data_IF_622943865520
#
_entry.id   IF_622943865520
#
_cell.length_a   1.000
_cell.length_b   1.000
_cell.length_c   1.000
_cell.angle_alpha   90.00
_cell.angle_beta   90.00
_cell.angle_gamma   90.00
#
_symmetry.space_group_name_H-M   'P 1'
#
loop_
_entity.id
_entity.type
_entity.pdbx_description
1 polymer ?
#
# COMPACT_ATOMS: atom_id res chain seq x y z
N UNK A 1 -17.61 7.35 -11.16
CA UNK A 1 -18.88 7.06 -11.75
C UNK A 1 -19.83 8.73 -12.50
N UNK A 2 -20.23 8.38 -13.72
CA UNK A 2 -21.11 9.30 -14.10
C UNK A 2 -22.13 9.58 -13.26
N UNK A 3 -22.80 10.38 -12.12
CA UNK A 3 -23.77 10.07 -11.81
C UNK A 3 -24.02 11.83 -10.76
N UNK A 4 -24.86 12.19 -10.44
CA UNK A 4 -24.81 13.13 -9.40
C UNK A 4 -24.06 13.10 -8.30
N UNK A 5 -23.15 13.99 -8.19
CA UNK A 5 -22.42 14.19 -6.50
C UNK A 5 -23.13 13.95 -5.53
N UNK A 6 -22.80 13.03 -4.35
CA UNK A 6 -23.51 12.38 -3.39
C UNK A 6 -23.86 13.80 -2.69
N UNK A 7 -24.88 13.80 -1.92
CA UNK A 7 -24.93 14.98 -1.05
C UNK A 7 -23.81 15.07 -0.03
N UNK A 8 -23.49 13.79 0.78
CA UNK A 8 -21.84 13.64 1.48
C UNK A 8 -21.36 12.76 1.08
N UNK A 9 -20.47 12.77 1.27
CA UNK A 9 -18.84 11.91 1.29
C UNK A 9 -18.56 11.04 2.68
N UNK A 10 -19.16 9.74 2.67
CA UNK A 10 -19.10 8.89 2.98
C UNK A 10 -17.86 8.34 3.26
N UNK A 11 -17.10 8.45 4.04
CA UNK A 11 -15.45 7.56 3.80
C UNK A 11 -15.23 5.97 3.78
N UNK A 12 -14.25 5.61 3.62
CA UNK A 12 -13.94 3.79 3.30
C UNK A 12 -13.50 3.79 1.88
N UNK A 13 -12.58 3.08 1.87
CA UNK A 13 -11.83 2.72 0.28
C UNK A 13 -12.03 1.48 -0.20
N UNK A 14 -11.99 0.36 1.09
CA UNK A 14 -11.80 -0.82 0.60
C UNK A 14 -13.18 -1.54 2.07
N UNK A 15 -13.66 -3.16 1.70
CA UNK A 15 -14.20 -3.48 2.30
C UNK A 15 -14.02 -4.86 2.55
N UNK A 16 -14.61 -5.62 3.42
CA UNK A 16 -15.40 -7.27 3.71
C UNK A 16 -16.57 -7.06 4.02
N UNK A 17 -16.92 -7.99 3.20
CA UNK A 17 -18.56 -8.98 3.91
C UNK A 17 -18.66 -9.69 2.93
N UNK A 18 -20.19 -10.11 3.06
CA UNK A 18 -20.71 -11.28 2.44
C UNK A 18 -22.08 -10.73 1.32
N UNK A 19 -22.33 -11.22 -0.02
CA UNK A 19 -22.88 -10.84 -0.78
C UNK A 19 -24.38 -10.94 -0.19
N UNK A 20 -24.85 -9.61 -0.55
CA UNK A 20 -26.41 -9.49 -0.18
C UNK A 20 -27.32 -9.94 -1.14
N UNK A 21 -26.74 -9.12 -2.10
CA UNK A 21 -26.98 -8.98 -4.02
C UNK A 21 -26.47 -9.24 -5.03
N UNK A 22 -26.68 -9.97 -6.22
CA UNK A 22 -26.17 -9.71 -7.23
C UNK A 22 -26.51 -8.76 -8.23
N UNK A 23 -26.24 -8.68 -9.26
CA UNK A 23 -26.88 -7.55 -10.66
C UNK A 23 -26.89 -8.80 -11.92
N UNK A 24 -28.10 -8.89 -12.87
CA UNK A 24 -28.16 -9.81 -13.58
C UNK A 24 -27.26 -9.83 -14.44
N UNK A 25 -26.22 -9.48 -14.65
CA UNK A 25 -25.18 -9.51 -15.78
C UNK A 25 -23.85 -9.95 -15.00
N UNK A 26 -23.85 -10.34 -13.06
CA UNK A 26 -22.81 -10.44 -12.64
C UNK A 26 -22.17 -11.77 -12.92
N UNK A 27 -20.76 -12.33 -12.95
CA UNK A 27 -20.47 -13.56 -13.09
C UNK A 27 -19.26 -13.46 -11.85
N UNK A 28 -19.29 -14.89 -11.23
CA UNK A 28 -18.45 -15.24 -9.97
C UNK A 28 -18.68 -15.09 -9.21
N UNK A 29 -19.69 -14.52 -8.63
CA UNK A 29 -20.21 -14.52 -7.47
C UNK A 29 -21.54 -14.61 -6.90
N UNK A 30 -22.04 -15.13 -5.76
CA UNK A 30 -23.64 -15.54 -5.45
C UNK A 30 -23.86 -15.06 -4.22
N UNK A 31 -24.95 -14.53 -3.64
CA UNK A 31 -25.57 -14.24 -2.83
C UNK A 31 -24.83 -15.29 -1.52
N UNK A 32 -24.49 -14.88 -0.06
CA UNK A 32 -23.56 -15.43 0.33
C UNK A 32 -22.14 -15.78 0.43
N UNK A 33 -21.62 -15.72 -0.84
CA UNK A 33 -20.37 -15.24 -0.97
C UNK A 33 -19.49 -14.40 -0.31
N UNK A 34 -18.21 -14.80 0.79
CA UNK A 34 -17.29 -13.78 1.11
C UNK A 34 -16.43 -13.06 0.63
N UNK A 35 -16.41 -12.17 0.09
CA UNK A 35 -16.07 -11.07 -0.52
C UNK A 35 -15.29 -9.81 -0.28
N UNK A 36 -14.36 -9.75 -0.44
CA UNK A 36 -13.38 -7.91 0.18
C UNK A 36 -13.02 -7.18 -1.31
N UNK A 37 -12.95 -5.99 -0.93
CA UNK A 37 -12.64 -5.33 -2.40
C UNK A 37 -12.57 -4.25 -2.39
N UNK A 38 -12.15 -3.12 -3.51
CA UNK A 38 -12.04 -1.90 -3.53
C UNK A 38 -13.26 -0.94 -3.60
N UNK A 39 -13.13 0.23 -2.87
CA UNK A 39 -14.20 1.29 -3.00
C UNK A 39 -14.02 2.70 -3.24
N UNK A 40 -14.46 3.53 -3.47
CA UNK A 40 -14.29 4.64 -4.28
C UNK A 40 -14.46 5.92 -3.27
N UNK A 41 -14.83 5.71 -1.85
CA UNK A 41 -16.15 6.27 -0.91
C UNK A 41 -17.45 5.16 -0.50
N UNK A 42 -17.79 5.63 0.63
CA UNK A 42 -19.02 5.05 0.99
C UNK A 42 -18.68 3.80 2.06
N UNK A 43 -17.45 3.15 2.41
CA UNK A 43 -16.69 1.97 2.87
C UNK A 43 -17.41 2.03 4.37
N UNK A 44 -17.38 3.35 5.13
CA UNK A 44 -18.10 3.50 6.19
C UNK A 44 -19.41 3.28 6.51
N UNK A 45 -19.75 2.46 6.42
CA UNK A 45 -21.14 1.70 6.30
C UNK A 45 -21.47 -0.03 6.45
N UNK A 46 -23.09 -0.45 7.14
CA UNK A 46 -23.25 -1.73 7.13
C UNK A 46 -23.27 -2.36 5.84
N UNK A 47 -23.71 -1.41 4.56
CA UNK A 47 -23.95 -2.14 3.21
C UNK A 47 -22.92 -1.33 2.02
N UNK A 48 -22.92 -2.11 1.35
CA UNK A 48 -21.75 -1.18 0.10
C UNK A 48 -22.04 -1.46 -1.51
N UNK A 49 -22.32 -1.04 -2.18
CA UNK A 49 -22.37 -1.12 -3.67
C UNK A 49 -20.95 -1.08 -4.16
N UNK A 50 -20.36 -2.40 -4.84
CA UNK A 50 -19.48 -2.16 -5.44
C UNK A 50 -19.39 -3.10 -7.40
N UNK A 51 -18.50 -2.52 -8.10
CA UNK A 51 -18.87 -3.38 -9.48
C UNK A 51 -18.07 -4.91 -8.89
N UNK A 52 -18.20 -5.76 -9.69
CA UNK A 52 -18.04 -7.04 -9.48
C UNK A 52 -16.43 -7.52 -9.63
N UNK A 53 -15.79 -6.65 -10.40
CA UNK A 53 -14.34 -6.68 -10.87
C UNK A 53 -13.53 -5.90 -9.84
N UNK A 54 -13.79 -5.25 -9.10
CA UNK A 54 -13.50 -4.82 -7.77
C UNK A 54 -13.65 -5.49 -6.49
N UNK A 55 -14.13 -6.40 -6.98
CA UNK A 55 -14.31 -7.65 -5.74
C UNK A 55 -13.79 -8.71 -5.90
N UNK A 56 -13.23 -9.56 -4.82
CA UNK A 56 -12.64 -11.00 -4.69
C UNK A 56 -13.39 -11.36 -3.85
N UNK A 57 -12.72 -12.95 -4.08
CA UNK A 57 -13.44 -13.94 -2.90
C UNK A 57 -12.32 -13.83 -1.73
N UNK A 58 -13.11 -14.00 -0.13
CA UNK A 58 -12.18 -14.12 0.58
C UNK A 58 -11.59 -15.30 0.50
N UNK A 59 -10.12 -15.81 1.05
CA UNK A 59 -9.49 -16.91 1.21
C UNK A 59 -9.85 -17.28 2.44
N UNK A 60 -10.16 -18.90 2.78
CA UNK A 60 -10.91 -19.42 4.27
C UNK A 60 -10.47 -19.13 5.09
N UNK A 61 -8.58 -18.93 4.68
CA UNK A 61 -7.78 -18.69 6.16
C UNK A 61 -7.67 -17.44 6.40
N UNK A 62 -8.32 -16.40 5.75
CA UNK A 62 -8.61 -15.17 6.49
C UNK A 62 -9.81 -14.86 7.49
N UNK A 63 -9.41 -13.79 8.48
CA UNK A 63 -10.56 -13.31 9.51
C UNK A 63 -11.16 -12.06 8.42
N UNK A 64 -12.59 -11.30 8.80
CA UNK A 64 -13.11 -10.84 8.46
C UNK A 64 -12.24 -9.31 8.54
N UNK A 65 -11.58 -9.03 9.66
CA UNK A 65 -10.58 -8.10 10.16
C UNK A 65 -9.58 -8.15 9.01
N UNK A 66 -8.88 -9.21 8.43
CA UNK A 66 -7.61 -9.51 7.48
C UNK A 66 -8.07 -9.15 6.23
N UNK A 67 -9.18 -9.75 5.79
CA UNK A 67 -9.93 -9.22 4.45
C UNK A 67 -10.45 -8.38 3.99
N UNK A 68 -10.96 -7.43 5.00
CA UNK A 68 -11.39 -6.05 5.42
C UNK A 68 -9.73 -5.06 5.26
N UNK A 69 -8.58 -5.61 5.59
CA UNK A 69 -7.33 -4.83 5.63
C UNK A 69 -6.54 -4.99 4.40
N UNK A 70 -7.07 -5.83 3.43
CA UNK A 70 -6.28 -6.33 2.13
C UNK A 70 -6.53 -5.29 1.24
N UNK A 71 -7.73 -4.98 0.36
CA UNK A 71 -7.66 -4.25 -1.09
C UNK A 71 -6.59 -3.54 -1.15
N UNK A 72 -7.13 -2.46 -0.22
CA UNK A 72 -6.51 -0.48 -0.75
C UNK A 72 -4.69 -0.79 -0.32
N UNK A 73 -4.24 -1.61 0.75
CA UNK A 73 -2.75 -1.26 0.74
C UNK A 73 -2.44 -2.60 -0.69
N UNK A 74 -2.81 -3.87 -0.42
CA UNK A 74 -1.65 -4.47 -1.27
C UNK A 74 -2.01 -4.21 -2.76
N UNK A 75 -3.39 -4.05 -3.34
CA UNK A 75 -3.15 -3.45 -4.77
C UNK A 75 -2.43 -2.70 -4.40
N UNK A 76 -2.35 -1.23 -4.20
CA UNK A 76 -1.47 -0.51 -4.11
C UNK A 76 -0.01 -0.49 -3.80
N UNK A 77 0.47 -1.18 -2.93
CA UNK A 77 2.03 -1.76 -3.41
C UNK A 77 2.39 -2.31 -4.14
N UNK A 78 1.47 -3.36 -4.92
CA UNK A 78 1.82 -4.54 -5.91
C UNK A 78 1.87 -3.54 -7.35
N UNK A 79 0.87 -2.53 -7.31
CA UNK A 79 0.49 -1.86 -8.53
C UNK A 79 1.39 -1.04 -8.62
N UNK A 80 1.91 -0.48 -7.49
CA UNK A 80 3.56 0.96 -7.66
C UNK A 80 4.67 -0.02 -7.98
N UNK A 81 4.75 -1.18 -6.92
CA UNK A 81 6.19 -1.24 -7.62
C UNK A 81 6.35 -2.20 -9.14
N UNK A 82 4.87 -2.73 -9.93
CA UNK A 82 4.80 -3.34 -11.04
C UNK A 82 5.33 -2.23 -12.18
N UNK A 83 4.56 -1.35 -11.51
CA UNK A 83 4.53 0.86 -12.45
C UNK A 83 5.67 0.96 -12.25
N UNK A 84 6.27 0.76 -11.31
CA UNK A 84 8.30 1.11 -11.42
C UNK A 84 8.56 0.22 -11.81
N UNK A 85 8.65 -0.75 -12.69
CA UNK A 85 9.24 -1.92 -13.04
C UNK A 85 10.65 -2.55 -12.10
N UNK A 86 10.22 -3.02 -10.95
CA UNK A 86 11.09 -3.57 -10.11
C UNK A 86 10.85 -5.15 -10.62
N UNK A 87 12.15 -5.28 -10.67
CA UNK A 87 12.34 -6.87 -11.08
C UNK A 87 13.35 -7.86 -10.40
N UNK A 88 13.41 -8.83 -9.73
CA UNK A 88 14.35 -9.78 -9.23
C UNK A 88 15.75 -9.43 -8.82
N UNK A 89 16.27 -8.87 -8.00
CA UNK A 89 17.90 -8.67 -7.87
C UNK A 89 17.60 -7.13 -7.14
N UNK A 90 16.61 -6.57 -7.56
CA UNK A 90 16.69 -5.07 -7.28
C UNK A 90 16.60 -4.52 -5.84
N UNK A 91 17.64 -3.69 -5.60
CA UNK A 91 17.53 -3.22 -4.08
C UNK A 91 15.90 -2.36 -3.87
N UNK A 92 15.50 -2.06 -2.98
CA UNK A 92 14.16 -1.37 -2.76
C UNK A 92 13.94 -0.82 -1.43
N UNK A 93 13.85 0.35 -1.97
CA UNK A 93 13.93 1.02 -0.11
C UNK A 93 12.08 2.12 -0.06
N UNK A 94 11.65 1.65 0.98
CA UNK A 94 10.27 1.53 1.13
C UNK A 94 10.13 2.79 2.13
N UNK A 95 9.21 4.20 1.83
CA UNK A 95 9.27 5.07 2.76
C UNK A 95 7.58 4.75 3.93
N UNK A 96 7.97 4.49 4.90
CA UNK A 96 6.87 4.70 5.91
C UNK A 96 6.58 3.10 6.01
N UNK A 97 7.58 2.06 6.44
CA UNK A 97 7.55 0.77 6.77
C UNK A 97 6.48 0.20 7.49
N UNK A 98 6.07 0.96 8.14
CA UNK A 98 4.98 0.02 8.98
C UNK A 98 3.57 1.13 8.80
N UNK A 99 3.40 1.30 7.89
CA UNK A 99 2.19 1.70 7.17
C UNK A 99 1.68 0.70 6.57
N UNK A 100 0.18 0.58 6.29
CA UNK A 100 -0.50 -0.43 5.54
C UNK A 100 0.33 -0.59 4.06
N UNK A 101 0.62 0.24 3.37
CA UNK A 101 1.10 -0.21 2.46
C UNK A 101 2.60 -0.10 2.41
N UNK A 102 3.44 0.23 3.27
CA UNK A 102 4.97 -0.08 3.61
C UNK A 102 4.57 -1.59 4.06
N UNK A 103 4.27 -1.66 5.02
CA UNK A 103 4.32 -3.33 5.26
C UNK A 103 3.61 -4.38 4.30
N UNK A 104 2.80 -3.66 2.97
CA UNK A 104 2.25 -4.63 2.16
C UNK A 104 3.54 -4.52 1.12
N UNK A 105 4.07 -3.55 1.08
CA UNK A 105 5.15 -3.59 -0.14
C UNK A 105 6.97 -4.17 0.48
N UNK A 106 6.60 -4.29 1.66
CA UNK A 106 8.27 -4.83 2.24
C UNK A 106 8.06 -6.38 1.66
N UNK A 107 6.77 -7.46 1.59
CA UNK A 107 6.69 -8.19 1.77
C UNK A 107 5.92 -8.43 0.54
N UNK A 108 5.27 -7.69 -0.63
CA UNK A 108 5.66 -8.10 -1.96
C UNK A 108 7.13 -8.22 -2.83
N UNK A 109 7.80 -7.24 -2.30
CA UNK A 109 9.12 -6.90 -2.89
C UNK A 109 9.61 -8.26 -2.53
N UNK A 110 9.89 -8.56 -1.23
CA UNK A 110 10.76 -9.87 -0.95
C UNK A 110 9.79 -11.26 -2.10
N UNK A 111 8.46 -11.37 -2.08
CA UNK A 111 7.71 -11.89 -3.07
C UNK A 111 8.31 -12.17 -4.51
N UNK A 112 8.50 -10.86 -4.89
CA UNK A 112 8.69 -10.30 -6.33
C UNK A 112 10.56 -10.37 -6.27
N UNK A 113 11.46 -11.27 -5.38
CA UNK A 113 12.68 -11.38 -5.44
C UNK A 113 13.63 -10.50 -5.23
N UNK A 114 13.58 -8.85 -4.57
CA UNK A 114 14.14 -7.77 -4.04
C UNK A 114 15.25 -8.81 -3.64
N UNK A 115 16.50 -8.32 -3.71
CA UNK A 115 17.78 -9.04 -3.15
C UNK A 115 17.82 -8.39 -1.69
N UNK A 116 17.42 -6.73 -1.72
CA UNK A 116 17.12 -6.18 -0.22
C UNK A 116 16.26 -4.92 -0.33
N UNK A 117 15.56 -5.09 1.30
CA UNK A 117 14.73 -4.40 1.22
C UNK A 117 14.73 -3.71 2.19
N UNK A 118 14.89 -2.09 1.72
CA UNK A 118 15.19 -0.97 3.11
C UNK A 118 14.14 -0.28 3.38
N UNK A 119 13.77 0.01 4.83
CA UNK A 119 12.70 0.75 4.76
C UNK A 119 13.31 1.85 5.88
N UNK A 120 12.50 2.78 6.13
CA UNK A 120 12.17 3.81 7.04
C UNK A 120 11.12 4.20 7.80
N UNK A 121 11.08 4.24 9.00
CA UNK A 121 9.75 4.71 9.87
C UNK A 121 10.47 5.29 11.46
N UNK A 122 9.42 6.07 11.60
CA UNK A 122 9.76 6.23 12.92
C UNK A 122 9.91 6.33 14.17
N UNK A 123 10.47 4.84 14.63
CA UNK A 123 10.54 4.04 15.84
C UNK A 123 11.07 3.01 15.57
N UNK A 124 12.29 2.42 16.40
CA UNK A 124 12.92 1.56 16.68
C UNK A 124 12.22 0.16 16.69
N UNK A 125 11.03 0.57 17.08
CA UNK A 125 9.98 -0.99 17.52
C UNK A 125 9.09 -1.22 16.37
N UNK A 126 9.11 -0.23 15.42
CA UNK A 126 8.52 -0.48 13.86
C UNK A 126 9.35 -1.18 13.19
N UNK A 127 10.58 -0.51 13.32
CA UNK A 127 11.73 -1.47 12.68
C UNK A 127 11.62 -2.69 12.58
N UNK A 128 11.86 -3.08 13.78
CA UNK A 128 11.36 -4.37 14.26
C UNK A 128 10.22 -5.22 14.02
N UNK A 129 9.27 -4.88 13.92
CA UNK A 129 8.27 -5.31 13.82
C UNK A 129 8.11 -5.91 12.26
N UNK A 130 9.07 -4.93 11.63
CA UNK A 130 8.87 -4.83 10.43
C UNK A 130 10.06 -6.15 9.70
N UNK A 131 11.23 -6.02 10.35
CA UNK A 131 11.93 -7.03 10.11
C UNK A 131 11.09 -8.52 10.24
N UNK A 132 10.48 -8.72 10.82
CA UNK A 132 9.42 -10.10 11.12
C UNK A 132 8.65 -10.17 9.43
N UNK A 133 8.58 -9.30 8.63
CA UNK A 133 7.68 -9.42 7.92
C UNK A 133 8.49 -9.04 6.54
N UNK A 134 9.72 -9.61 6.42
CA UNK A 134 11.25 -9.13 5.58
C UNK A 134 11.71 -8.04 5.19
N UNK A 135 12.04 -6.76 6.02
CA UNK A 135 12.76 -5.79 6.12
C UNK A 135 13.89 -6.53 6.53
N UNK A 136 14.88 -6.03 5.50
CA UNK A 136 16.80 -6.15 5.84
C UNK A 136 17.14 -5.09 6.37
N UNK A 137 16.51 -3.89 5.98
CA UNK A 137 17.92 -2.45 6.58
C UNK A 137 16.44 -1.71 6.67
N UNK A 138 16.01 -1.61 8.15
CA UNK A 138 15.49 -0.73 8.69
C UNK A 138 16.06 0.13 9.43
N UNK A 139 15.59 1.94 9.16
CA UNK A 139 16.19 3.47 9.45
C UNK A 139 15.19 3.91 10.02
N UNK A 140 15.62 4.52 11.19
CA UNK A 140 14.41 4.92 11.88
C UNK A 140 15.12 7.11 11.55
N UNK A 141 14.10 7.32 10.70
CA UNK A 141 14.25 8.54 10.23
C UNK A 141 14.54 9.97 11.14
N UNK A 142 13.72 9.61 12.38
CA UNK A 142 14.24 10.20 13.49
C UNK A 142 15.68 10.41 14.02
N UNK A 143 16.30 9.48 14.03
CA UNK A 143 17.72 9.83 14.57
C UNK A 143 18.78 9.43 13.57
N UNK A 144 18.57 8.92 12.54
CA UNK A 144 19.21 8.61 11.06
C UNK A 144 19.07 9.40 9.70
N UNK A 145 19.98 9.72 9.05
CA UNK A 145 19.54 9.99 7.81
C UNK A 145 19.39 9.00 6.35
N UNK A 146 18.27 9.10 6.07
CA UNK A 146 18.10 7.18 5.45
C UNK A 146 18.79 7.62 4.01
N UNK A 147 19.41 8.31 3.10
CA UNK A 147 20.09 8.90 2.15
C UNK A 147 21.29 7.90 2.37
N UNK A 148 22.23 8.64 3.59
CA UNK A 148 23.26 8.11 3.85
C UNK A 148 23.15 6.87 4.51
N UNK A 149 22.09 6.30 5.34
CA UNK A 149 21.83 4.69 5.44
C UNK A 149 21.93 3.97 4.48
N UNK A 150 20.75 4.02 3.44
CA UNK A 150 20.60 3.49 1.88
C UNK A 150 22.14 3.26 1.20
N UNK A 151 22.85 4.47 1.18
CA UNK A 151 23.90 4.31 0.48
C UNK A 151 25.30 3.10 0.99
N UNK A 152 24.96 3.76 2.53
CA UNK A 152 25.73 2.86 3.76
C UNK A 152 25.36 0.72 3.19
N UNK A 153 24.42 0.62 3.69
CA UNK A 153 24.06 -0.62 3.36
C UNK A 153 23.98 -1.09 1.97
N UNK A 154 24.06 -0.24 1.11
CA UNK A 154 24.20 -0.43 -0.70
C UNK A 154 25.90 -0.39 -1.21
N UNK A 155 27.02 -0.20 0.05
CA UNK A 155 27.76 -0.31 -0.69
C UNK A 155 28.32 1.38 -1.75
N UNK A 156 27.45 1.84 -1.31
CA UNK A 156 27.89 3.55 -2.46
C UNK A 156 26.62 3.60 -3.26
N UNK A 157 26.12 2.47 -3.55
CA UNK A 157 25.22 2.20 -5.01
C UNK A 157 23.73 2.93 -5.21
N UNK A 158 22.88 3.23 -3.91
CA UNK A 158 21.86 3.54 -3.65
C UNK A 158 20.91 2.33 -4.40
N UNK A 159 19.88 2.63 -3.53
CA UNK A 159 18.59 1.64 -4.19
C UNK A 159 17.85 2.10 -5.46
N UNK A 160 18.04 0.80 -6.06
CA UNK A 160 17.35 0.39 -7.74
C UNK A 160 15.69 0.87 -8.04
N UNK A 161 15.41 0.62 -6.86
CA UNK A 161 13.58 1.49 -6.63
C UNK A 161 13.22 2.19 -5.23
N UNK A 162 12.76 2.98 -5.12
CA UNK A 162 12.01 3.53 -4.14
C UNK A 162 10.69 3.80 -4.43
N UNK A 163 10.09 3.29 -3.20
CA UNK A 163 8.20 3.66 -3.30
C UNK A 163 8.51 4.53 -1.82
N UNK A 164 7.68 5.70 -2.59
CA UNK A 164 7.63 6.92 -2.12
C UNK A 164 6.20 7.29 -1.48
N UNK A 165 5.27 7.39 0.18
CA UNK A 165 4.58 7.82 0.18
C UNK A 165 4.66 9.16 1.07
N UNK A 166 5.90 9.86 0.97
CA UNK A 166 5.61 11.23 1.96
C UNK A 166 5.93 12.10 0.85
N UNK A 167 6.96 12.46 -0.49
CA UNK A 167 7.13 13.39 -1.46
C UNK A 167 8.14 14.39 -1.20
N UNK A 168 7.34 15.53 -1.67
CA UNK A 168 8.02 17.04 -1.09
C UNK A 168 9.16 16.81 -0.05
N UNK A 169 9.22 16.49 1.19
CA UNK A 169 10.24 16.54 2.39
C UNK A 169 11.21 15.84 2.21
N UNK A 170 11.08 14.59 1.19
CA UNK A 170 12.28 13.69 1.08
C UNK A 170 12.54 13.31 -0.47
N UNK A 171 12.06 14.59 -1.39
CA UNK A 171 12.58 14.23 -2.49
C UNK A 171 14.16 14.25 -2.76
N UNK A 172 14.91 15.44 -2.28
CA UNK A 172 16.58 15.77 -2.09
C UNK A 172 16.91 14.52 -1.99
N UNK A 173 16.72 13.77 -0.78
CA UNK A 173 17.31 13.08 -0.13
C UNK A 173 16.53 11.55 -1.29
N UNK A 174 15.66 11.33 -1.14
CA UNK A 174 15.56 9.92 -2.79
C UNK A 174 16.16 10.51 -3.55
N UNK A 175 16.54 11.58 -4.17
CA UNK A 175 17.28 11.79 -5.35
C UNK A 175 18.84 11.41 -5.04
N UNK A 176 19.11 11.30 -3.96
CA UNK A 176 20.69 11.10 -3.05
C UNK A 176 20.88 9.90 -3.00
N UNK A 177 19.25 9.11 -2.32
CA UNK A 177 19.49 7.52 -2.25
C UNK A 177 18.96 6.55 -3.44
N UNK A 178 18.51 7.42 -4.38
CA UNK A 178 18.79 6.50 -5.90
C UNK A 178 19.95 6.12 -6.54
N UNK A 179 19.85 4.69 -6.94
CA UNK A 179 20.97 4.48 -7.95
C UNK A 179 20.55 4.99 -9.33
N UNK A 180 22.39 4.68 -9.81
CA UNK A 180 22.54 4.70 -11.10
C UNK A 180 21.19 4.44 -11.76
N UNK A 181 20.08 4.40 -12.68
CA UNK A 181 19.01 4.16 -13.90
C UNK A 181 18.08 3.44 -12.59
N UNK A 182 17.68 4.39 -11.48
CA UNK A 182 16.96 3.88 -10.17
C UNK A 182 15.80 4.31 -10.57
N UNK A 183 15.03 3.96 -10.31
CA UNK A 183 13.25 3.92 -10.44
C UNK A 183 12.71 4.77 -9.35
N UNK A 184 11.86 6.21 -9.32
CA UNK A 184 10.88 6.41 -7.98
C UNK A 184 9.28 6.26 -8.36
N UNK A 185 8.55 5.88 -7.51
CA UNK A 185 6.98 5.47 -7.42
C UNK A 185 6.38 6.40 -6.52
N UNK A 186 6.15 7.92 -6.60
CA UNK A 186 5.24 8.51 -5.69
C UNK A 186 3.82 7.80 -5.72
N UNK A 187 3.57 7.43 -4.29
CA UNK A 187 2.21 6.61 -4.29
C UNK A 187 1.45 8.17 -3.26
N UNK A 188 1.89 8.83 -2.51
CA UNK A 188 1.49 9.58 -1.43
C UNK A 188 2.36 10.73 -1.14
N UNK A 189 1.72 11.54 -0.61
CA UNK A 189 2.30 12.89 -0.42
C UNK A 189 2.13 13.34 1.41
N UNK A 190 2.29 12.82 2.22
CA UNK A 190 2.65 12.82 3.70
C UNK A 190 3.38 13.74 3.86
N UNK A 191 4.28 14.19 3.39
CA UNK A 191 5.36 15.31 3.61
C UNK A 191 5.67 16.74 2.69
N UNK A 192 4.12 16.63 2.22
CA UNK A 192 3.73 17.58 1.08
C UNK A 192 3.77 17.33 -0.01
N UNK A 193 3.09 18.33 -1.32
CA UNK A 193 2.78 18.03 -2.31
C UNK A 193 3.26 18.87 -3.28
N UNK A 194 4.41 19.76 -3.12
CA UNK A 194 5.32 21.14 -3.69
C UNK A 194 6.74 20.76 -3.36
N UNK A 195 7.75 21.09 -4.09
CA UNK A 195 9.21 20.82 -3.14
C UNK A 195 9.73 22.04 -4.85
N UNK A 196 10.97 22.66 -4.71
CA UNK A 196 12.21 23.11 -5.36
C UNK A 196 12.92 21.99 -5.73
N UNK A 197 13.05 21.41 -7.30
CA UNK A 197 13.96 20.48 -7.55
C UNK A 197 14.82 20.51 -8.50
N UNK A 198 16.02 19.83 -8.09
CA UNK A 198 17.68 19.83 -9.16
C UNK A 198 17.46 19.12 -10.32
N UNK A 199 16.65 19.45 -11.33
CA UNK A 199 16.32 18.35 -12.40
C UNK A 199 17.81 18.16 -13.07
N UNK A 200 18.90 18.04 -12.53
CA UNK A 200 20.18 18.46 -13.14
C UNK A 200 20.80 16.86 -12.45
N UNK A 201 20.01 16.39 -11.40
CA UNK A 201 20.51 15.13 -10.88
C UNK A 201 19.65 13.83 -11.08
N UNK A 202 18.14 13.95 -12.06
CA UNK A 202 18.13 13.16 -13.18
C UNK A 202 18.03 13.09 -13.80
N UNK A 203 19.26 13.89 -14.67
CA UNK A 203 20.27 13.28 -15.80
C UNK A 203 21.56 12.77 -15.46
N UNK A 204 22.14 13.15 -14.34
CA UNK A 204 23.21 12.51 -14.19
C UNK A 204 22.87 11.67 -13.49
N UNK A 205 22.07 10.93 -12.73
CA UNK A 205 21.01 9.89 -12.78
C UNK A 205 21.00 8.78 -13.61
N UNK A 206 20.42 9.47 -14.86
CA UNK A 206 19.75 8.58 -15.52
C UNK A 206 18.36 8.61 -14.70
N UNK A 207 17.49 8.94 -14.02
CA UNK A 207 16.78 8.10 -13.24
C UNK A 207 15.15 8.33 -13.85
N UNK A 208 14.21 7.28 -13.17
CA UNK A 208 13.09 7.87 -13.61
C UNK A 208 11.81 8.18 -12.32
N UNK A 209 10.84 8.63 -12.61
CA UNK A 209 10.25 8.95 -11.63
C UNK A 209 9.09 9.06 -11.93
N UNK A 210 7.85 8.55 -11.32
CA UNK A 210 6.62 8.15 -11.81
C UNK A 210 5.66 9.02 -10.71
N UNK A 211 4.67 9.20 -10.94
CA UNK A 211 3.46 9.28 -9.96
C UNK A 211 1.97 8.16 -9.99
N UNK A 212 1.44 7.80 -9.16
CA UNK A 212 0.59 6.89 -9.32
C UNK A 212 -0.42 7.40 -7.67
N UNK A 213 -1.59 6.77 -8.43
CA UNK A 213 -2.76 7.17 -7.29
C UNK A 213 -3.98 5.73 -7.73
N UNK A 214 -4.79 5.43 -7.05
CA UNK A 214 -6.10 4.39 -6.93
C UNK A 214 -7.10 5.16 -7.11
N UNK A 215 -7.58 5.53 -6.23
CA UNK A 215 -9.12 5.82 -6.33
C UNK A 215 -9.46 6.53 -7.33
N UNK A 216 -8.43 7.51 -7.88
CA UNK A 216 -8.82 8.04 -8.46
C UNK A 216 -9.15 7.51 -10.15
N UNK A 217 -8.76 6.37 -10.33
CA UNK A 217 -8.45 5.82 -11.45
C UNK A 217 -9.79 5.34 -12.23
N UNK A 218 -9.70 5.22 -13.30
CA UNK A 218 -11.14 4.76 -14.49
C UNK A 218 -11.27 3.11 -13.36
N UNK A 219 -12.44 2.90 -14.17
CA UNK A 219 -12.70 1.14 -13.49
C UNK A 219 -11.96 0.52 -14.40
N UNK A 220 -11.98 0.58 -15.08
CA UNK A 220 -11.02 -0.44 -15.85
C UNK A 220 -9.41 -0.68 -15.49
N UNK A 221 -8.64 0.42 -14.83
CA UNK A 221 -7.74 0.78 -14.69
C UNK A 221 -7.55 -0.26 -13.18
N UNK A 222 -8.97 0.17 -12.57
CA UNK A 222 -8.78 -0.46 -10.88
C UNK A 222 -9.16 -1.92 -11.20
N UNK A 223 -9.78 -2.34 -12.53
CA UNK A 223 -10.46 -3.56 -12.29
C UNK A 223 -8.86 -4.36 -12.89
N UNK A 224 -8.01 -3.68 -13.61
CA UNK A 224 -6.81 -4.55 -13.83
C UNK A 224 -5.64 -4.50 -12.99
N UNK A 225 -5.79 -3.81 -11.97
CA UNK A 225 -4.93 -3.45 -10.82
C UNK A 225 -4.95 -4.76 -10.09
N UNK A 226 -6.36 -5.08 -9.63
CA UNK A 226 -7.15 -6.08 -8.85
C UNK A 226 -7.10 -7.14 -9.05
N UNK A 227 -7.23 -7.64 -10.86
CA UNK A 227 -6.98 -8.99 -11.10
C UNK A 227 -5.84 -9.49 -10.83
N UNK A 228 -4.36 -8.58 -11.22
CA UNK A 228 -3.10 -8.37 -11.16
C UNK A 228 -3.05 -8.71 -9.60
N UNK A 229 -3.27 -8.09 -8.83
CA UNK A 229 -3.25 -8.75 -7.28
C UNK A 229 -3.63 -10.23 -7.19
N UNK A 230 -5.20 -10.21 -7.75
CA UNK A 230 -5.41 -11.30 -6.94
C UNK A 230 -4.74 -12.26 -7.59
N UNK A 231 -4.62 -12.50 -8.75
CA UNK A 231 -3.55 -13.56 -9.92
C UNK A 231 -2.42 -13.62 -9.26
N UNK A 232 -1.68 -12.90 -8.50
CA UNK A 232 -0.30 -12.76 -8.35
C UNK A 232 0.12 -13.03 -6.52
N UNK A 233 -0.48 -12.08 -5.57
CA UNK A 233 -0.56 -11.76 -4.74
C UNK A 233 -1.33 -12.35 -3.23
N UNK A 234 -2.23 -12.39 -3.84
CA UNK A 234 -3.44 -12.99 -3.08
C UNK A 234 -3.30 -15.10 -2.75
N UNK A 235 -2.92 -15.20 -3.75
CA UNK A 235 -2.53 -17.12 -3.22
C UNK A 235 -1.55 -16.78 -1.92
N UNK A 236 -0.48 -15.50 -2.20
CA UNK A 236 0.50 -15.92 -1.64
C UNK A 236 0.08 -15.53 0.21
N UNK A 237 -0.87 -14.82 0.21
CA UNK A 237 -1.72 -14.36 1.37
C UNK A 237 -2.70 -15.52 1.65
N UNK A 238 -3.28 -16.75 1.13
CA UNK A 238 -3.97 -17.49 1.52
C UNK A 238 -3.28 -18.62 1.98
N UNK A 239 -1.97 -19.17 1.95
CA UNK A 239 -0.33 -19.92 1.69
C UNK A 239 -0.05 -19.36 3.33
N UNK A 240 -0.35 -18.11 3.73
CA UNK A 240 0.30 -17.38 5.05
C UNK A 240 1.59 -17.07 4.94
N UNK A 241 2.36 -17.13 3.18
CA UNK A 241 3.36 -16.54 2.57
C UNK A 241 3.39 -14.98 3.03
N UNK A 242 2.07 -14.43 2.72
CA UNK A 242 2.65 -13.06 3.56
C UNK A 242 1.63 -12.97 4.24
N UNK A 243 1.91 -12.02 4.56
CA UNK A 243 0.89 -11.69 6.89
C UNK A 243 -0.03 -10.70 6.28
N UNK A 244 -1.23 -10.67 6.49
CA UNK A 244 -1.99 -9.28 6.62
C UNK A 244 -1.61 -8.89 8.17
N UNK A 245 -1.15 -7.60 8.16
CA UNK A 245 -1.19 -6.91 9.67
C UNK A 245 -2.14 -6.36 9.85
N UNK A 246 -3.33 -6.45 10.74
CA UNK A 246 -4.09 -5.48 11.66
C UNK A 246 -3.25 -5.57 12.67
N UNK A 247 -3.61 -4.01 13.15
CA UNK A 247 -2.88 -3.90 14.34
C UNK A 247 -4.08 -3.36 15.31
N UNK A 248 -4.99 -2.97 14.97
CA UNK A 248 -6.35 -2.66 15.91
C UNK A 248 -7.68 -2.68 15.10
N UNK A 249 -9.04 -3.28 15.72
CA UNK A 249 -9.96 -3.01 15.08
C UNK A 249 -10.82 -2.13 16.29
N UNK A 250 -11.80 -1.41 15.65
CA UNK A 250 -12.76 -0.75 16.01
C UNK A 250 -14.27 -0.93 15.62
N UNK A 251 -15.08 -0.84 16.71
CA UNK A 251 -16.75 -0.67 16.05
C UNK A 251 -16.85 0.27 15.13
N UNK A 252 -17.55 0.48 14.17
CA UNK A 252 -17.92 1.38 13.15
C UNK A 252 -18.80 2.33 13.89
N UNK A 253 -19.17 2.50 14.92
CA UNK A 253 -19.48 3.52 15.39
C UNK A 253 -18.59 4.17 16.36
N UNK A 254 -17.43 3.87 16.13
CA UNK A 254 -16.25 4.55 16.87
C UNK A 254 -15.26 5.29 15.88
N UNK A 255 -15.62 5.21 14.46
CA UNK A 255 -14.82 5.47 13.48
C UNK A 255 -14.47 6.91 13.54
N UNK A 256 -14.38 7.72 14.55
CA UNK A 256 -13.50 8.68 14.80
C UNK A 256 -12.46 8.50 15.71
N UNK A 257 -12.92 7.65 16.81
CA UNK A 257 -11.45 7.59 17.74
C UNK A 257 -10.67 6.61 17.25
N UNK A 258 -10.45 5.88 15.52
CA UNK A 258 -10.31 5.10 14.87
C UNK A 258 -9.35 5.94 14.03
N UNK A 259 -9.84 6.84 13.68
CA UNK A 259 -8.92 8.12 12.31
C UNK A 259 -7.95 8.85 13.34
N UNK A 260 -8.15 9.06 14.63
CA UNK A 260 -7.40 9.97 15.63
C UNK A 260 -6.49 8.59 16.39
N UNK A 261 -6.43 7.22 16.47
CA UNK A 261 -5.62 6.54 16.62
C UNK A 261 -4.51 6.12 15.63
N UNK A 262 -5.32 6.67 13.89
CA UNK A 262 -4.67 6.43 12.93
C UNK A 262 -3.26 7.84 12.54
N UNK A 263 -4.47 9.16 12.89
CA UNK A 263 -3.60 10.29 12.94
C UNK A 263 -2.68 10.37 13.60
N UNK A 264 -2.43 9.68 15.14
CA UNK A 264 -1.31 9.96 15.76
C UNK A 264 -0.11 9.16 15.48
N UNK A 265 0.15 8.22 14.48
CA UNK A 265 1.08 7.50 13.27
C UNK A 265 1.52 6.27 14.50
N UNK A 266 0.43 6.14 15.20
CA UNK A 266 0.49 5.27 16.58
C UNK A 266 0.67 3.08 15.81
N UNK A 267 -0.39 3.32 14.87
CA UNK A 267 -0.13 1.83 14.43
C UNK A 267 1.34 1.26 13.74
N UNK A 268 1.17 0.02 13.54
CA UNK A 268 1.73 -0.94 12.68
C UNK A 268 0.74 -1.87 11.76
N UNK A 269 0.67 -1.54 10.64
CA UNK A 269 -0.38 -2.19 9.58
C UNK A 269 -1.45 -1.09 9.37
N UNK A 270 -2.81 -2.03 9.33
CA UNK A 270 -3.88 -1.64 8.97
C UNK A 270 -4.65 -1.39 10.49
N UNK A 271 -5.73 -0.25 10.68
CA UNK A 271 -6.60 0.09 11.58
C UNK A 271 -8.31 -0.54 10.97
N UNK A 272 -8.91 -1.54 11.66
CA UNK A 272 -10.03 -2.01 10.90
C UNK A 272 -11.74 -1.68 11.68
N UNK A 273 -12.53 -1.15 10.51
CA UNK A 273 -13.47 -0.95 11.52
C UNK A 273 -14.51 -2.36 11.10
N UNK A 274 -14.96 -2.60 12.20
CA UNK A 274 -15.98 -3.74 12.71
C UNK A 274 -17.11 -3.72 12.71
N UNK A 275 -17.97 -4.04 11.47
CA UNK A 275 -19.58 -3.59 11.82
C UNK A 275 -20.07 -5.28 12.13
N UNK A 276 -20.92 -4.48 13.44
CA UNK A 276 -22.11 -5.76 14.03
C UNK A 276 -22.21 -7.00 13.53
#
# INVERSE_FOLDING_TARGET
QPGPKPAHDIPGLEFAGEVAAVGGRVEGFAVGDRVMGLLAGAGYAEMVVTHHRLAMKVPDSLTWAEAGATPEVFITAHDALLQCGMTAGDTVLIHAAGSGVGVAAIQIAKMLGARMVLGTAGSDVKIERARAIGLDVGINYKTQDFAEETLRATGGRGADVILDVIGAEYWERNMKALALKGRMVIVGLMGGNSTTANLGVLLQKRAQVRGTTLRARPLEEKALATRAFEKSVLPHIASGRIRVVVDREFPLAEAAAAQEYMAANANFGKVVLAVG
#
